data_IF_249330077092
#
_entry.id   IF_249330077092
#
_cell.length_a   1.000
_cell.length_b   1.000
_cell.length_c   1.000
_cell.angle_alpha   90.00
_cell.angle_beta   90.00
_cell.angle_gamma   90.00
#
_symmetry.space_group_name_H-M   'P 1'
#
loop_
_entity.id
_entity.type
_entity.pdbx_description
1 polymer ?
#
# COMPACT_ATOMS: atom_id res chain seq x y z
N UNK A 1 -17.88 4.13 55.87
CA UNK A 1 -17.40 2.69 56.03
C UNK A 1 -17.40 2.13 54.92
N UNK A 2 -16.17 1.93 54.13
CA UNK A 2 -15.61 1.39 53.06
C UNK A 2 -15.91 -0.18 52.33
N UNK A 3 -17.07 -0.72 52.27
CA UNK A 3 -16.90 -1.64 51.34
C UNK A 3 -16.11 -2.28 50.07
N UNK A 4 -15.27 -2.63 49.95
CA UNK A 4 -14.88 -3.23 48.90
C UNK A 4 -13.48 -3.13 48.79
N UNK A 5 -12.76 -4.48 49.30
CA UNK A 5 -11.37 -4.61 49.09
C UNK A 5 -11.83 -6.62 48.85
N UNK A 6 -12.13 -6.83 47.94
CA UNK A 6 -12.16 -8.18 47.33
C UNK A 6 -10.72 -8.83 47.64
N UNK A 7 -10.60 -9.74 48.25
CA UNK A 7 -9.05 -10.86 48.97
C UNK A 7 -8.74 -10.87 47.16
N UNK A 8 -7.11 -10.63 47.00
CA UNK A 8 -6.78 -10.91 45.84
C UNK A 8 -6.94 -12.68 45.28
N UNK A 9 -7.10 -13.28 45.77
CA UNK A 9 -7.48 -14.47 45.73
C UNK A 9 -8.93 -14.93 45.06
N UNK A 10 -10.04 -13.54 45.68
CA UNK A 10 -11.27 -13.71 44.77
C UNK A 10 -11.42 -13.04 43.50
N UNK A 11 -10.44 -12.04 43.16
CA UNK A 11 -10.40 -11.50 41.74
C UNK A 11 -9.33 -12.88 41.35
N UNK A 12 -8.58 -13.63 41.37
CA UNK A 12 -8.17 -14.76 40.96
C UNK A 12 -9.17 -15.61 39.98
N UNK A 13 -10.20 -15.83 41.42
CA UNK A 13 -11.16 -16.96 41.11
C UNK A 13 -12.18 -16.27 39.89
N UNK A 14 -12.29 -15.38 40.10
CA UNK A 14 -13.25 -14.48 39.07
C UNK A 14 -12.87 -14.61 37.80
N UNK A 15 -11.38 -14.27 37.80
CA UNK A 15 -10.89 -14.04 36.61
C UNK A 15 -10.66 -15.34 35.59
N UNK A 16 -10.37 -16.21 36.32
CA UNK A 16 -10.32 -17.59 35.81
C UNK A 16 -11.37 -18.17 35.34
N UNK A 17 -12.82 -17.97 36.47
CA UNK A 17 -14.07 -18.15 35.73
C UNK A 17 -14.34 -17.60 34.82
N UNK A 18 -14.57 -16.12 34.20
CA UNK A 18 -14.49 -15.53 33.58
C UNK A 18 -13.87 -15.91 31.96
N UNK A 19 -12.60 -16.39 32.24
CA UNK A 19 -11.60 -17.03 31.01
C UNK A 19 -12.27 -18.35 30.73
N UNK A 20 -12.74 -19.01 31.48
CA UNK A 20 -13.51 -20.53 31.34
C UNK A 20 -14.66 -20.29 30.51
N UNK A 21 -15.48 -19.64 31.05
CA UNK A 21 -16.63 -19.09 30.57
C UNK A 21 -16.60 -18.15 28.45
N UNK A 22 -15.39 -17.77 28.83
CA UNK A 22 -15.17 -17.06 27.39
C UNK A 22 -14.47 -18.44 26.44
N UNK A 23 -14.00 -19.36 27.27
CA UNK A 23 -13.55 -20.41 26.40
C UNK A 23 -14.74 -21.54 25.38
N UNK A 24 -15.84 -21.42 26.59
CA UNK A 24 -16.77 -22.65 26.61
C UNK A 24 -17.70 -21.88 25.70
N UNK A 25 -17.86 -20.40 24.87
CA UNK A 25 -18.94 -19.91 24.32
C UNK A 25 -18.08 -19.66 22.96
N UNK A 26 -16.74 -20.17 22.76
CA UNK A 26 -16.15 -20.32 21.30
C UNK A 26 -15.67 -18.71 21.13
N UNK A 27 -15.11 -17.76 22.05
CA UNK A 27 -14.59 -16.92 22.02
C UNK A 27 -13.50 -17.36 22.16
N UNK A 28 -12.70 -17.73 20.55
CA UNK A 28 -11.13 -17.98 20.66
C UNK A 28 -10.37 -16.91 21.84
N UNK A 29 -9.85 -17.42 22.89
CA UNK A 29 -9.11 -16.99 23.49
C UNK A 29 -7.87 -15.69 23.01
N UNK A 30 -7.74 -14.51 23.17
CA UNK A 30 -7.01 -13.45 22.81
C UNK A 30 -5.52 -13.90 22.26
N UNK A 31 -5.11 -15.23 22.22
CA UNK A 31 -3.77 -16.25 22.52
C UNK A 31 -3.77 -17.15 21.29
N UNK A 32 -3.76 -17.19 20.45
CA UNK A 32 -3.67 -17.65 19.10
C UNK A 32 -3.33 -16.42 17.77
N UNK A 33 -2.27 -15.67 17.93
CA UNK A 33 -2.12 -14.71 17.23
C UNK A 33 -1.28 -15.60 16.81
N UNK A 34 -1.51 -15.96 15.32
CA UNK A 34 -0.01 -16.40 14.46
C UNK A 34 0.81 -15.60 14.14
N UNK A 35 1.90 -15.32 14.82
CA UNK A 35 2.87 -14.50 14.83
C UNK A 35 3.94 -14.77 13.88
N UNK A 36 3.84 -16.36 13.28
CA UNK A 36 4.19 -16.01 11.79
C UNK A 36 3.55 -15.88 10.30
N UNK A 37 1.79 -16.21 10.27
CA UNK A 37 1.05 -15.57 9.70
C UNK A 37 1.32 -14.04 9.65
N UNK A 38 1.47 -12.93 10.87
CA UNK A 38 1.81 -11.55 10.87
C UNK A 38 3.10 -10.81 10.19
N UNK A 39 4.32 -12.38 10.44
CA UNK A 39 5.48 -11.84 9.64
C UNK A 39 5.41 -11.61 8.27
N UNK A 40 4.80 -13.31 7.96
CA UNK A 40 4.54 -13.01 6.39
C UNK A 40 3.87 -11.59 5.75
N UNK A 41 2.43 -11.65 6.23
CA UNK A 41 1.80 -10.48 6.38
C UNK A 41 2.55 -8.90 6.31
N UNK A 42 3.31 -8.65 7.49
CA UNK A 42 3.95 -7.82 6.99
C UNK A 42 4.97 -7.00 6.37
N UNK A 43 5.94 -8.47 5.72
CA UNK A 43 6.48 -8.53 4.76
C UNK A 43 5.91 -8.40 3.14
N UNK A 44 4.71 -9.21 3.20
CA UNK A 44 4.05 -9.40 2.16
C UNK A 44 3.39 -7.62 2.19
N UNK A 45 2.68 -7.11 2.51
CA UNK A 45 2.93 -5.11 2.69
C UNK A 45 3.52 -4.55 2.48
N UNK A 46 4.92 -4.82 2.93
CA UNK A 46 6.16 -4.12 2.98
C UNK A 46 6.42 -3.82 1.31
N UNK A 47 6.29 -5.07 0.25
CA UNK A 47 6.50 -5.06 -0.99
C UNK A 47 5.48 -4.55 -1.70
N UNK A 48 4.31 -4.33 -0.89
CA UNK A 48 3.08 -3.74 -2.09
C UNK A 48 2.86 -2.28 -1.74
N UNK A 49 4.18 -1.81 -0.97
CA UNK A 49 4.11 -0.63 -0.56
C UNK A 49 3.34 0.45 0.16
N UNK A 50 2.79 -0.97 1.22
CA UNK A 50 1.41 -0.18 2.48
C UNK A 50 2.02 -0.40 3.28
N UNK A 51 3.35 0.73 3.70
CA UNK A 51 3.90 0.80 4.55
C UNK A 51 3.64 0.89 6.20
N UNK A 52 2.16 1.91 5.94
CA UNK A 52 1.59 2.05 7.25
C UNK A 52 0.89 0.98 7.97
N UNK A 53 0.41 -0.06 7.01
CA UNK A 53 0.27 -0.97 7.50
C UNK A 53 1.11 -2.11 7.81
N UNK A 54 2.47 -2.33 7.25
CA UNK A 54 3.11 -3.04 7.34
C UNK A 54 3.70 -2.64 8.83
N UNK A 55 4.21 -1.66 9.17
CA UNK A 55 4.56 -1.12 10.20
C UNK A 55 3.63 -1.24 11.38
N UNK A 56 1.86 -1.02 11.30
CA UNK A 56 1.07 -1.92 12.20
C UNK A 56 1.27 -3.40 12.45
N UNK A 57 1.26 -4.06 11.38
CA UNK A 57 1.73 -5.50 11.72
C UNK A 57 2.41 -5.91 12.43
N UNK A 58 4.07 -5.28 11.99
CA UNK A 58 5.32 -5.53 12.94
C UNK A 58 5.33 -4.65 14.34
N UNK A 59 4.26 -3.85 14.88
CA UNK A 59 4.05 -3.68 16.20
C UNK A 59 3.32 -4.34 16.85
N UNK A 60 2.36 -5.33 16.35
CA UNK A 60 1.96 -6.43 16.89
C UNK A 60 2.22 -7.27 17.04
N UNK A 61 3.73 -7.86 15.98
CA UNK A 61 4.53 -8.86 16.30
C UNK A 61 5.12 -8.41 17.56
N UNK A 62 5.94 -7.47 17.18
CA UNK A 62 6.93 -6.76 18.52
C UNK A 62 5.88 -6.92 20.05
N UNK A 63 4.72 -6.14 19.99
CA UNK A 63 4.27 -6.85 20.94
C UNK A 63 3.88 -8.06 21.42
N UNK A 64 3.26 -8.83 20.71
CA UNK A 64 3.17 -10.36 21.06
C UNK A 64 4.51 -10.95 21.41
N UNK A 65 5.38 -10.61 21.30
CA UNK A 65 6.99 -11.02 21.08
C UNK A 65 7.41 -10.94 22.93
N UNK A 66 7.28 -9.60 23.00
CA UNK A 66 6.93 -8.93 24.46
C UNK A 66 6.70 -9.34 25.36
N UNK A 67 4.95 -9.67 24.87
CA UNK A 67 4.28 -10.62 26.20
C UNK A 67 4.68 -12.08 26.80
N UNK A 68 5.67 -12.74 25.07
CA UNK A 68 5.88 -14.33 25.19
C UNK A 68 7.81 -13.72 26.26
N UNK A 69 8.21 -12.60 26.74
CA UNK A 69 9.11 -12.68 27.75
C UNK A 69 10.29 -12.55 25.91
N UNK A 70 10.04 -12.21 25.29
CA UNK A 70 11.38 -12.64 23.36
C UNK A 70 11.13 -10.93 23.33
N UNK A 71 12.29 -10.92 22.62
CA UNK A 71 12.39 -9.23 21.89
C UNK A 71 13.76 -9.73 20.79
N UNK A 72 12.96 -9.53 19.70
CA UNK A 72 13.83 -9.20 18.39
C UNK A 72 14.24 -7.69 17.94
N UNK A 73 15.14 -7.35 17.94
CA UNK A 73 15.56 -5.94 17.57
C UNK A 73 15.34 -5.87 16.20
N UNK A 74 15.20 -7.09 15.44
CA UNK A 74 15.11 -6.62 13.95
C UNK A 74 13.62 -6.05 13.34
N UNK A 75 12.52 -6.92 14.52
CA UNK A 75 11.41 -5.89 14.06
C UNK A 75 11.27 -4.49 14.44
N UNK A 76 12.19 -4.03 15.41
CA UNK A 76 12.18 -2.71 15.99
C UNK A 76 12.20 -1.97 15.12
N UNK A 77 14.02 -2.34 14.04
CA UNK A 77 14.25 -1.57 12.94
C UNK A 77 13.23 -1.63 12.12
N UNK A 78 12.78 -2.89 11.45
CA UNK A 78 11.41 -2.92 10.25
C UNK A 78 10.66 -1.97 10.81
N UNK A 79 10.25 -1.76 11.60
CA UNK A 79 8.76 -0.43 12.13
C UNK A 79 9.45 0.84 11.98
N UNK A 80 10.57 0.88 12.49
CA UNK A 80 11.08 2.38 12.65
C UNK A 80 10.97 2.96 11.02
N UNK A 81 12.04 1.77 10.36
CA UNK A 81 12.00 2.23 8.85
C UNK A 81 10.78 2.07 8.22
N UNK A 82 9.46 1.45 8.60
CA UNK A 82 8.44 1.16 7.75
C UNK A 82 7.97 2.72 7.73
N UNK A 83 7.65 3.55 9.25
CA UNK A 83 7.15 5.07 9.79
C UNK A 83 7.97 5.87 8.74
N UNK A 84 9.63 5.61 9.35
CA UNK A 84 10.11 6.93 8.00
C UNK A 84 10.18 6.65 6.80
N UNK A 85 9.79 5.14 6.43
CA UNK A 85 8.92 5.19 4.73
C UNK A 85 7.75 5.88 4.15
N UNK A 86 7.05 5.80 5.60
CA UNK A 86 5.52 5.86 5.24
C UNK A 86 5.67 7.62 5.41
N UNK A 87 6.40 8.16 6.93
CA UNK A 87 6.80 10.28 5.95
C UNK A 87 7.52 10.19 4.93
N UNK A 88 8.37 9.41 4.88
CA UNK A 88 8.73 9.82 3.13
C UNK A 88 7.74 10.32 1.72
N UNK A 89 7.08 9.14 1.80
CA UNK A 89 5.54 8.68 1.39
C UNK A 89 4.80 10.24 1.30
N UNK A 90 4.98 10.11 2.74
CA UNK A 90 3.41 11.77 2.63
C UNK A 90 4.33 12.94 2.44
N UNK A 91 5.70 13.25 2.76
CA UNK A 91 6.24 14.25 2.04
C UNK A 91 6.65 14.17 0.61
N UNK A 92 6.71 13.20 -0.04
CA UNK A 92 6.45 12.81 -1.62
C UNK A 92 5.32 13.72 -1.84
N UNK A 93 4.37 13.31 -1.42
CA UNK A 93 2.99 13.47 -1.39
C UNK A 93 2.44 14.88 -2.07
N UNK A 94 2.69 15.65 -0.54
CA UNK A 94 2.88 17.02 -0.31
C UNK A 94 3.92 18.08 -1.08
N UNK A 95 5.29 17.30 -1.48
CA UNK A 95 5.85 17.85 -2.85
C UNK A 95 5.31 18.04 -3.67
N UNK A 96 4.27 17.02 -4.06
CA UNK A 96 3.12 16.92 -5.53
C UNK A 96 2.61 17.87 -5.75
N UNK A 97 1.73 18.22 -4.57
CA UNK A 97 0.50 18.99 -4.05
C UNK A 97 1.30 20.40 -4.37
N UNK A 98 2.52 20.71 -3.85
CA UNK A 98 2.93 22.37 -3.74
C UNK A 98 3.89 22.37 -5.33
N UNK A 99 3.56 21.62 -6.29
CA UNK A 99 4.06 21.65 -7.30
C UNK A 99 5.73 21.19 -7.84
N UNK A 100 6.56 20.83 -6.42
CA UNK A 100 7.71 20.70 -6.36
C UNK A 100 7.80 19.36 -6.89
N UNK A 101 8.00 19.06 -8.40
CA UNK A 101 7.47 18.12 -8.92
C UNK A 101 8.88 17.44 -8.89
N UNK A 102 9.97 17.99 -8.88
CA UNK A 102 11.86 17.11 -8.89
C UNK A 102 11.53 16.98 -7.43
N UNK A 103 11.40 17.49 -6.56
CA UNK A 103 11.14 16.54 -4.86
C UNK A 103 10.28 15.28 -4.97
N UNK A 104 9.81 15.55 -5.53
CA UNK A 104 8.54 14.35 -4.91
C UNK A 104 9.26 13.22 -6.16
N UNK A 105 9.40 13.65 -7.23
CA UNK A 105 10.26 12.21 -7.71
C UNK A 105 11.45 11.86 -7.23
N UNK A 106 12.68 12.47 -6.69
CA UNK A 106 13.18 11.69 -5.70
C UNK A 106 13.35 11.73 -4.80
N UNK A 107 12.20 12.07 -3.88
CA UNK A 107 11.57 11.48 -2.83
C UNK A 107 10.92 9.67 -3.31
N UNK A 108 10.21 9.13 -4.46
CA UNK A 108 9.89 8.22 -4.68
C UNK A 108 10.98 7.39 -5.57
N UNK A 109 11.83 7.86 -6.63
CA UNK A 109 13.44 6.94 -6.43
C UNK A 109 13.62 6.64 -5.14
N UNK A 110 14.03 7.20 -3.63
CA UNK A 110 14.29 6.72 -2.97
C UNK A 110 13.24 5.41 -2.16
N UNK A 111 11.99 5.80 -2.19
CA UNK A 111 11.13 4.70 -1.98
C UNK A 111 11.06 3.44 -2.53
N UNK A 112 10.57 3.52 -3.64
CA UNK A 112 10.32 2.38 -4.23
C UNK A 112 11.16 1.16 -4.53
N UNK A 113 12.83 1.14 -4.59
CA UNK A 113 12.89 -0.27 -4.62
C UNK A 113 12.60 -1.31 -2.86
N UNK A 114 11.53 -0.12 -1.91
CA UNK A 114 11.43 -0.60 -1.34
C UNK A 114 9.84 -1.59 -1.03
N UNK A 115 9.36 -1.04 -1.61
CA UNK A 115 8.08 -1.17 -2.26
C UNK A 115 7.25 -0.55 -3.06
N UNK A 116 6.19 -0.46 -3.64
CA UNK A 116 5.42 0.13 -4.80
C UNK A 116 3.91 -0.02 -4.30
N UNK A 117 3.52 0.88 -4.98
CA UNK A 117 1.61 0.74 -5.27
C UNK A 117 0.92 1.80 -6.55
N UNK A 118 0.04 1.63 -6.90
CA UNK A 118 -0.02 2.49 -8.18
C UNK A 118 -0.11 3.52 -8.05
N UNK A 119 -0.98 4.40 -6.74
CA UNK A 119 -0.56 5.91 -6.10
C UNK A 119 0.62 6.55 -6.49
N UNK A 120 1.70 5.62 -5.55
CA UNK A 120 3.05 6.44 -5.90
C UNK A 120 3.58 6.15 -7.24
N UNK A 121 3.58 5.17 -7.79
CA UNK A 121 3.43 4.89 -8.86
C UNK A 121 3.09 6.03 -10.33
N UNK A 122 1.80 6.46 -9.92
CA UNK A 122 0.83 7.33 -10.60
C UNK A 122 1.42 9.06 -10.34
N UNK A 123 1.41 9.05 -9.12
CA UNK A 123 2.02 10.22 -8.76
C UNK A 123 3.48 10.62 -9.63
N UNK A 124 4.68 9.70 -9.69
CA UNK A 124 5.84 9.51 -10.26
C UNK A 124 5.53 10.09 -11.51
N UNK A 125 4.59 9.19 -12.36
CA UNK A 125 3.95 9.36 -13.77
C UNK A 125 3.80 10.69 -13.77
N UNK A 126 2.79 11.14 -13.18
CA UNK A 126 2.50 12.53 -13.22
C UNK A 126 3.18 13.99 -13.09
N UNK A 127 4.24 13.22 -11.60
CA UNK A 127 5.28 14.61 -11.91
C UNK A 127 5.73 14.47 -13.09
N UNK A 128 6.97 13.44 -13.59
CA UNK A 128 7.28 13.72 -15.26
C UNK A 128 6.27 14.04 -16.34
N UNK A 129 5.39 13.98 -16.37
CA UNK A 129 4.89 14.91 -17.23
C UNK A 129 4.42 16.43 -17.35
N UNK A 130 4.65 16.41 -16.21
CA UNK A 130 4.67 17.81 -15.29
C UNK A 130 5.32 18.84 -15.38
N UNK A 131 6.78 17.91 -15.56
CA UNK A 131 8.58 17.74 -16.12
C UNK A 131 8.55 18.20 -17.71
N UNK A 132 7.09 17.45 -18.00
CA UNK A 132 7.95 17.73 -19.57
C UNK A 132 8.74 16.34 -19.77
N UNK A 133 8.82 15.54 -19.29
CA UNK A 133 9.66 13.93 -19.19
C UNK A 133 8.91 12.77 -19.68
N UNK A 134 8.43 12.97 -21.28
CA UNK A 134 7.83 11.95 -21.64
C UNK A 134 8.23 10.89 -22.07
N UNK A 135 9.36 10.58 -21.78
CA UNK A 135 10.38 9.69 -21.75
C UNK A 135 9.69 7.93 -20.39
N UNK A 136 9.90 8.99 -19.54
CA UNK A 136 9.37 8.65 -18.49
C UNK A 136 8.41 8.28 -18.01
N UNK A 137 7.30 9.27 -18.58
CA UNK A 137 6.07 9.03 -18.35
C UNK A 137 5.42 7.88 -19.23
N UNK A 138 5.91 7.37 -20.08
CA UNK A 138 5.69 6.20 -20.67
C UNK A 138 6.18 5.38 -20.39
N UNK A 139 7.42 5.42 -19.74
CA UNK A 139 7.72 4.09 -19.01
C UNK A 139 6.65 3.54 -17.81
N UNK A 140 6.73 4.34 -16.93
CA UNK A 140 5.89 4.38 -16.02
C UNK A 140 4.11 3.96 -16.12
N UNK A 141 3.53 4.20 -17.21
CA UNK A 141 2.33 4.35 -17.49
C UNK A 141 2.70 2.70 -17.67
N UNK A 142 3.40 2.25 -18.35
CA UNK A 142 3.31 0.82 -18.74
C UNK A 142 3.68 0.00 -17.64
N UNK A 143 4.61 0.41 -17.02
CA UNK A 143 4.47 -0.19 -15.41
C UNK A 143 2.89 -0.37 -14.55
N UNK A 144 2.49 0.92 -14.22
CA UNK A 144 1.62 0.69 -13.86
C UNK A 144 0.56 -0.17 -14.43
N UNK A 145 0.56 -0.53 -15.62
CA UNK A 145 -0.37 -1.27 -16.38
C UNK A 145 0.13 -2.57 -16.25
N UNK A 146 1.11 -2.95 -16.11
CA UNK A 146 1.60 -4.46 -15.81
C UNK A 146 1.14 -4.83 -14.18
N UNK A 147 0.88 -3.48 -13.58
CA UNK A 147 0.72 -4.34 -11.78
C UNK A 147 -0.76 -4.12 -11.85
N UNK A 148 -1.56 -3.86 -13.11
CA UNK A 148 -3.24 -3.30 -12.75
C UNK A 148 -3.78 -4.31 -12.69
N UNK A 149 -5.26 -4.89 -11.95
CA UNK A 149 -6.18 -5.50 -12.58
C UNK A 149 -6.84 -5.08 -13.91
N UNK A 150 -7.07 -6.10 -14.75
CA UNK A 150 -7.52 -5.75 -16.26
C UNK A 150 -8.25 -5.91 -16.40
N UNK A 151 -9.46 -6.88 -15.52
CA UNK A 151 -10.34 -7.77 -15.87
C UNK A 151 -11.48 -6.20 -15.45
N UNK A 152 -12.58 -6.35 -15.70
CA UNK A 152 -13.97 -4.81 -15.63
C UNK A 152 -14.01 -4.01 -16.24
N UNK A 153 -15.20 -3.33 -15.78
CA UNK A 153 -15.24 -2.30 -16.41
C UNK A 153 -14.05 -0.97 -16.38
N UNK A 154 -13.62 -0.20 -17.09
CA UNK A 154 -12.57 0.48 -17.13
C UNK A 154 -13.27 2.05 -16.60
N UNK A 155 -13.16 2.64 -16.20
CA UNK A 155 -13.53 3.59 -15.56
C UNK A 155 -12.59 4.94 -15.38
N UNK A 156 -13.11 6.43 -15.40
CA UNK A 156 -12.63 7.53 -15.58
C UNK A 156 -12.15 7.81 -13.64
N UNK A 157 -11.04 8.23 -14.27
CA UNK A 157 -9.85 8.00 -12.23
C UNK A 157 -9.89 6.66 -11.69
N UNK A 158 -9.67 5.62 -12.27
CA UNK A 158 -9.23 4.71 -12.08
C UNK A 158 -7.69 4.86 -12.17
N UNK A 159 -6.34 4.13 -11.24
CA UNK A 159 -5.50 3.95 -11.70
C UNK A 159 -5.19 3.81 -13.25
N UNK A 160 -5.24 2.30 -13.58
CA UNK A 160 -5.35 1.95 -14.98
C UNK A 160 -5.46 2.85 -16.47
N UNK A 161 -6.56 3.37 -16.29
CA UNK A 161 -7.50 4.30 -17.10
C UNK A 161 -6.50 5.59 -16.82
N UNK A 162 -6.10 6.27 -15.74
CA UNK A 162 -4.90 7.39 -16.00
C UNK A 162 -3.99 6.78 -16.46
N UNK A 163 -3.19 5.50 -16.23
CA UNK A 163 -1.90 5.17 -17.08
C UNK A 163 -2.40 5.35 -18.80
N UNK A 164 -3.22 4.57 -19.11
CA UNK A 164 -3.63 4.28 -20.36
C UNK A 164 -3.59 5.92 -21.31
N UNK A 165 -4.44 6.73 -20.26
CA UNK A 165 -4.41 8.24 -20.69
C UNK A 165 -2.93 9.28 -20.69
N UNK A 166 -2.23 8.44 -19.42
CA UNK A 166 -0.79 9.45 -19.50
C UNK A 166 -0.34 8.66 -20.49
N UNK A 167 0.30 7.29 -20.56
CA UNK A 167 0.78 6.85 -21.76
C UNK A 167 0.71 6.86 -23.10
N UNK A 168 -0.33 7.25 -23.43
CA UNK A 168 -1.05 7.65 -25.01
C UNK A 168 -0.44 9.07 -25.13
N UNK A 169 -0.84 9.44 -24.61
CA UNK A 169 -0.46 11.40 -24.38
C UNK A 169 0.85 10.99 -24.47
N UNK A 170 2.03 10.70 -23.76
CA UNK A 170 3.22 11.04 -23.72
C UNK A 170 3.81 10.07 -24.69
N UNK A 171 3.42 9.46 -25.48
CA UNK A 171 3.65 8.66 -26.43
C UNK A 171 3.43 9.33 -27.91
N UNK A 172 2.39 9.78 -27.72
CA UNK A 172 2.50 11.10 -29.02
C UNK A 172 3.16 12.34 -28.71
N UNK A 173 3.81 12.74 -27.96
CA UNK A 173 4.61 14.30 -27.23
C UNK A 173 5.81 13.57 -27.66
N UNK A 174 5.80 11.88 -27.95
CA UNK A 174 7.66 11.61 -28.46
C UNK A 174 7.13 11.22 -29.60
N UNK A 175 6.25 11.73 -30.73
CA UNK A 175 5.84 10.82 -31.99
C UNK A 175 5.94 9.76 -32.47
N UNK A 176 5.46 8.59 -31.69
CA UNK A 176 5.49 7.49 -31.31
C UNK A 176 4.26 6.88 -31.11
N UNK A 177 3.56 7.09 -32.49
CA UNK A 177 1.77 7.26 -32.75
C UNK A 177 1.33 5.14 -32.39
N UNK A 178 2.49 4.12 -32.93
CA UNK A 178 2.13 3.25 -32.57
C UNK A 178 2.49 2.40 -31.05
N UNK A 179 2.93 3.29 -30.51
CA UNK A 179 3.25 3.20 -28.79
C UNK A 179 1.76 3.65 -28.50
N UNK A 180 1.28 4.88 -28.73
CA UNK A 180 0.24 5.36 -28.42
C UNK A 180 -1.02 4.34 -28.30
N UNK A 181 -1.38 3.78 -30.02
CA UNK A 181 -2.10 3.16 -30.29
C UNK A 181 -2.20 1.49 -28.98
N UNK A 182 -0.49 1.23 -29.03
CA UNK A 182 -0.89 0.07 -27.85
C UNK A 182 -1.15 0.50 -26.62
N UNK A 183 -1.04 1.37 -26.13
CA UNK A 183 -2.04 1.80 -24.58
C UNK A 183 -3.55 2.10 -24.90
N UNK A 184 -4.22 2.17 -25.85
CA UNK A 184 -5.67 2.65 -26.06
C UNK A 184 -5.82 1.12 -26.34
N UNK A 185 -5.17 0.13 -27.13
CA UNK A 185 -5.56 -1.22 -27.35
C UNK A 185 -5.61 -2.55 -26.17
N UNK A 186 -4.79 -1.82 -25.31
CA UNK A 186 -4.87 -2.53 -23.50
C UNK A 186 -6.29 -2.55 -23.45
N UNK A 187 -6.95 -1.30 -23.28
CA UNK A 187 -8.60 -0.96 -22.70
C UNK A 187 -9.23 -1.61 -23.95
N UNK A 188 -9.28 -1.69 -25.14
CA UNK A 188 -10.23 -2.07 -26.06
C UNK A 188 -10.47 -3.46 -25.79
N UNK A 189 -8.71 -4.18 -25.36
CA UNK A 189 -9.02 -5.88 -25.63
C UNK A 189 -9.38 -6.55 -24.50
N UNK A 190 -9.45 -5.60 -22.44
CA UNK A 190 -10.02 -5.80 -21.55
C UNK A 190 -11.73 -5.29 -21.64
N UNK A 191 -12.22 -3.89 -22.34
CA UNK A 191 -13.24 -3.81 -22.36
C UNK A 191 -13.62 -3.00 -24.00
N UNK A 192 -13.99 -3.81 -24.96
CA UNK A 192 -14.36 -3.70 -26.12
C UNK A 192 -15.62 -2.63 -26.13
N UNK A 193 -16.49 -2.65 -25.37
CA UNK A 193 -17.57 -1.61 -25.26
C UNK A 193 -17.37 -0.17 -24.82
N UNK A 194 -15.92 -0.01 -24.64
CA UNK A 194 -15.73 1.43 -24.03
C UNK A 194 -15.41 2.07 -24.84
N UNK A 195 -16.60 2.89 -25.16
CA UNK A 195 -16.79 3.98 -26.03
C UNK A 195 -16.03 5.54 -25.95
N UNK A 196 -15.39 5.64 -25.14
CA UNK A 196 -14.58 6.17 -25.07
C UNK A 196 -13.33 6.57 -25.65
N UNK A 197 -12.97 5.34 -25.01
CA UNK A 197 -11.26 5.21 -26.11
C UNK A 197 -11.70 5.08 -27.33
N UNK A 198 -12.77 4.21 -28.01
CA UNK A 198 -13.13 3.89 -29.55
C UNK A 198 -13.20 4.97 -30.12
N UNK A 199 -13.33 6.15 -29.49
CA UNK A 199 -13.51 7.67 -30.10
C UNK A 199 -12.21 8.46 -30.46
N UNK A 200 -10.83 7.90 -29.24
CA UNK A 200 -10.10 8.32 -29.65
C UNK A 200 -8.91 7.76 -30.41
N UNK A 201 -9.52 6.40 -31.13
CA UNK A 201 -8.38 5.55 -31.70
C UNK A 201 -8.75 5.75 -32.75
#
# INVERSE_FOLDING_TARGET
SSKGLHSHAEVLKVKRELINQASRKGYKSKSDIDVEEMKRTAKRLEKEGAFLQAGTAYAKILHAMEEAGEIDPAYKASLDRMLQVHQKVLTAYSSFIDGKYEDAVRLLDEILPAGQNSTMLLVKAKSHQLLGQWADVTRFAGHLLQEAELRGAWKRGQHRMMAVTLGSHAALELGDGERALKFYQVVLRNDPDQQEISKQY
#
